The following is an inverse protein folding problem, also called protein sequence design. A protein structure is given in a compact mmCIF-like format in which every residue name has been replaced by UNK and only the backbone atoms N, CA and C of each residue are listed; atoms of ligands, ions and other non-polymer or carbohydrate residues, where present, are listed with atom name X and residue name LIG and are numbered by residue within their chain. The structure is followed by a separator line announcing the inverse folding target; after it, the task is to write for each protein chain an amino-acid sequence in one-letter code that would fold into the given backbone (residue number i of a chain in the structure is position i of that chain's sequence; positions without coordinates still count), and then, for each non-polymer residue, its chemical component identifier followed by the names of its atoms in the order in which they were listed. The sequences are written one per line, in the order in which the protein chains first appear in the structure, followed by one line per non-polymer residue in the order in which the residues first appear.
data_IF_111962903465
#
_entry.id   IF_111962903465
#
_cell.length_a   1.000
_cell.length_b   1.000
_cell.length_c   1.000
_cell.angle_alpha   90.00
_cell.angle_beta   90.00
_cell.angle_gamma   90.00
#
_symmetry.space_group_name_H-M   'P 1'
#
loop_
_entity.id
_entity.type
_entity.pdbx_description
1 polymer ?
#
# COMPACT_ATOMS: atom_id res chain seq x y z
N UNK A 1 46.84 -49.22 31.70
CA UNK A 1 46.00 -47.81 30.91
C UNK A 1 45.87 -47.66 29.33
N UNK A 2 44.60 -47.83 29.37
CA UNK A 2 43.90 -47.32 27.68
C UNK A 2 42.45 -47.53 28.09
N UNK A 3 41.59 -46.56 28.44
CA UNK A 3 40.30 -46.83 28.21
C UNK A 3 39.98 -46.11 26.98
N UNK A 4 39.96 -47.36 25.92
CA UNK A 4 39.19 -46.20 24.77
C UNK A 4 37.47 -46.15 24.55
N UNK A 5 37.68 -44.76 24.78
CA UNK A 5 36.28 -44.37 24.57
C UNK A 5 35.33 -44.86 23.15
N UNK A 6 34.51 -45.87 23.93
CA UNK A 6 33.38 -46.15 23.08
C UNK A 6 32.45 -45.56 22.62
N UNK A 7 32.66 -44.51 21.88
CA UNK A 7 31.49 -43.20 21.40
C UNK A 7 30.79 -44.25 20.57
N UNK A 8 29.45 -43.68 20.70
CA UNK A 8 28.12 -44.24 20.22
C UNK A 8 28.08 -43.65 18.83
N UNK A 9 28.27 -44.64 17.94
CA UNK A 9 28.21 -43.72 16.42
C UNK A 9 26.28 -42.93 15.58
N UNK A 10 25.36 -43.72 16.84
CA UNK A 10 24.46 -43.14 17.14
C UNK A 10 24.52 -41.46 17.46
N UNK A 11 25.36 -41.03 18.49
CA UNK A 11 25.54 -39.93 18.91
C UNK A 11 26.63 -39.21 18.37
N UNK A 12 27.22 -39.74 17.24
CA UNK A 12 28.27 -39.09 16.77
C UNK A 12 27.69 -38.59 15.53
N UNK A 13 26.61 -39.24 15.09
CA UNK A 13 25.34 -38.67 13.41
C UNK A 13 24.95 -37.64 14.28
N UNK A 14 24.28 -37.79 15.42
CA UNK A 14 23.06 -36.44 15.98
C UNK A 14 24.01 -35.21 16.49
N UNK A 15 25.48 -35.35 16.80
CA UNK A 15 26.06 -34.25 16.99
C UNK A 15 26.77 -33.60 15.81
N UNK A 16 27.13 -34.76 15.08
CA UNK A 16 27.39 -33.95 13.25
C UNK A 16 26.40 -33.35 12.80
N UNK A 17 24.80 -33.95 13.05
CA UNK A 17 24.15 -33.55 12.26
C UNK A 17 24.00 -32.17 12.41
N UNK A 18 23.86 -32.13 14.10
CA UNK A 18 23.69 -30.87 15.16
C UNK A 18 24.42 -30.01 14.61
N UNK A 19 26.10 -30.55 14.41
CA UNK A 19 26.84 -29.39 14.04
C UNK A 19 26.90 -28.90 12.60
N UNK A 20 26.40 -29.60 12.21
CA UNK A 20 26.20 -29.30 10.40
C UNK A 20 24.97 -28.64 10.34
N UNK A 21 24.14 -28.47 10.59
CA UNK A 21 22.98 -27.65 11.16
C UNK A 21 23.06 -26.45 11.75
N UNK A 22 24.14 -26.40 12.28
CA UNK A 22 24.65 -24.91 13.21
C UNK A 22 25.91 -24.16 11.99
N UNK A 23 26.19 -25.24 10.99
CA UNK A 23 26.93 -24.45 9.85
C UNK A 23 26.11 -24.37 8.57
N UNK A 24 24.55 -24.15 9.18
CA UNK A 24 24.19 -22.96 8.05
C UNK A 24 24.67 -21.36 8.14
N UNK A 25 25.59 -21.40 7.16
CA UNK A 25 26.36 -20.22 7.25
C UNK A 25 25.99 -19.36 5.99
N UNK A 26 25.06 -18.16 6.93
CA UNK A 26 23.79 -17.46 5.46
C UNK A 26 24.69 -15.99 5.66
N UNK A 27 24.90 -15.57 4.18
CA UNK A 27 25.02 -14.24 4.14
C UNK A 27 23.55 -13.45 4.36
N UNK A 28 23.39 -12.83 5.59
CA UNK A 28 22.24 -12.39 5.58
C UNK A 28 22.46 -11.10 5.51
N UNK A 29 21.10 -10.77 4.33
CA UNK A 29 21.11 -9.03 5.20
C UNK A 29 19.67 -8.72 5.72
N UNK A 30 19.80 -7.26 6.05
CA UNK A 30 19.08 -7.03 6.81
C UNK A 30 18.48 -5.56 6.95
N UNK A 31 17.36 -5.25 6.92
CA UNK A 31 16.75 -3.98 6.79
C UNK A 31 15.53 -3.83 8.32
N UNK A 32 16.71 -2.93 9.27
CA UNK A 32 16.40 -2.55 10.14
C UNK A 32 15.27 -1.30 10.46
N UNK A 33 14.76 -0.26 9.40
CA UNK A 33 13.86 0.28 9.58
C UNK A 33 13.75 1.07 7.94
N UNK A 34 12.71 2.14 8.21
CA UNK A 34 12.41 2.90 7.04
C UNK A 34 11.85 4.01 7.59
N UNK A 35 12.78 5.43 7.75
CA UNK A 35 12.30 6.79 8.06
C UNK A 35 11.35 7.18 6.46
N UNK A 36 10.70 7.14 7.43
CA UNK A 36 8.89 8.08 6.28
C UNK A 36 8.36 8.71 7.37
N UNK A 37 8.63 9.53 5.85
CA UNK A 37 7.89 11.38 6.66
C UNK A 37 6.55 11.35 6.58
N UNK A 38 5.59 11.77 7.95
CA UNK A 38 4.45 11.74 8.31
C UNK A 38 3.40 11.68 6.80
N UNK A 39 3.69 12.94 6.54
CA UNK A 39 3.26 12.76 4.59
C UNK A 39 3.98 13.41 3.53
N UNK A 40 3.80 13.63 2.13
CA UNK A 40 4.12 14.22 1.37
C UNK A 40 2.95 15.18 1.05
N UNK A 41 4.06 16.40 0.47
CA UNK A 41 3.23 17.51 -0.14
C UNK A 41 3.61 16.88 -2.06
N UNK A 42 1.71 17.47 -2.58
CA UNK A 42 1.54 17.29 -3.86
C UNK A 42 2.47 17.86 -4.68
N UNK A 43 3.33 16.93 -5.98
CA UNK A 43 4.23 17.75 -6.70
C UNK A 43 6.00 18.30 -5.55
N UNK A 44 5.69 18.16 -4.69
CA UNK A 44 7.15 18.37 -4.05
C UNK A 44 7.50 17.03 -3.97
N UNK A 45 9.37 17.49 -3.78
CA UNK A 45 10.14 16.08 -3.58
C UNK A 45 10.01 15.59 -1.91
N UNK A 46 9.99 14.22 -1.77
CA UNK A 46 10.38 13.32 -0.77
C UNK A 46 11.49 12.22 -0.43
N UNK A 47 11.61 12.44 1.22
CA UNK A 47 12.97 11.78 0.63
C UNK A 47 12.55 10.61 2.20
N UNK A 48 13.02 9.42 1.61
CA UNK A 48 12.82 8.20 2.98
C UNK A 48 14.21 7.88 2.95
N UNK A 49 14.34 7.15 4.25
CA UNK A 49 15.52 6.83 4.09
C UNK A 49 15.64 5.04 4.94
N UNK A 50 16.07 4.12 3.71
CA UNK A 50 16.67 2.66 4.08
C UNK A 50 17.58 2.46 5.31
N UNK A 51 17.41 1.95 6.51
CA UNK A 51 18.29 1.32 7.06
C UNK A 51 18.87 -0.18 6.84
N UNK A 52 19.95 -0.45 6.48
CA UNK A 52 20.41 -1.61 6.04
C UNK A 52 21.11 -2.22 6.51
N UNK A 53 21.91 -3.82 6.39
CA UNK A 53 22.66 -3.89 6.91
C UNK A 53 22.99 -5.73 6.26
N UNK A 54 24.40 -5.55 6.30
CA UNK A 54 24.99 -7.26 5.86
C UNK A 54 25.77 -7.58 6.95
N UNK A 55 24.89 -9.29 7.12
CA UNK A 55 25.79 -10.23 7.41
C UNK A 55 26.68 -10.73 6.77
N UNK A 56 27.86 -11.15 6.30
CA UNK A 56 28.06 -12.33 5.80
C UNK A 56 28.88 -13.02 6.81
N UNK A 57 28.17 -14.27 6.07
CA UNK A 57 28.75 -15.60 6.30
C UNK A 57 29.20 -16.55 5.12
N UNK A 58 30.24 -16.15 4.26
CA UNK A 58 29.90 -16.96 3.78
C UNK A 58 30.95 -18.20 3.23
N UNK A 59 31.01 -19.50 2.64
CA UNK A 59 31.07 -20.43 3.39
C UNK A 59 32.51 -20.70 2.47
N UNK A 60 32.95 -19.77 1.45
CA UNK A 60 34.59 -19.70 0.63
C UNK A 60 34.69 -18.83 -0.42
N UNK A 61 35.85 -17.99 -0.19
CA UNK A 61 35.75 -17.09 -1.43
C UNK A 61 35.24 -15.23 -0.86
N UNK A 62 34.87 -14.43 -2.04
CA UNK A 62 34.59 -13.19 -2.09
C UNK A 62 33.14 -13.02 -2.72
N UNK A 63 32.27 -12.21 -1.91
CA UNK A 63 31.22 -12.24 -2.78
C UNK A 63 30.62 -10.87 -3.52
N UNK A 64 30.85 -10.68 -4.84
CA UNK A 64 30.87 -9.64 -5.32
C UNK A 64 29.40 -9.65 -6.04
N UNK A 65 28.62 -8.50 -5.39
CA UNK A 65 27.19 -8.73 -5.83
C UNK A 65 26.79 -6.79 -6.00
N UNK A 66 25.86 -6.78 -6.98
CA UNK A 66 25.24 -5.63 -6.89
C UNK A 66 24.07 -4.96 -6.07
N UNK A 67 23.91 -4.11 -5.37
CA UNK A 67 22.77 -3.43 -4.54
C UNK A 67 21.21 -3.82 -5.13
N UNK A 68 20.38 -4.35 -4.64
CA UNK A 68 18.99 -3.91 -5.26
C UNK A 68 17.92 -3.23 -4.82
N UNK A 69 17.65 -2.46 -4.90
CA UNK A 69 16.52 -1.76 -4.53
C UNK A 69 15.16 -1.21 -5.02
N UNK A 70 14.30 -1.56 -4.19
CA UNK A 70 12.79 -1.97 -4.50
C UNK A 70 11.88 -0.46 -3.96
N UNK A 71 11.21 0.46 -5.13
CA UNK A 71 10.14 1.53 -4.39
C UNK A 71 8.81 1.38 -4.90
N UNK A 72 7.94 0.51 -4.03
CA UNK A 72 6.30 0.65 -4.52
C UNK A 72 5.85 1.80 -4.23
N UNK A 73 5.55 2.59 -5.09
CA UNK A 73 4.83 3.90 -4.98
C UNK A 73 3.68 4.15 -5.92
N UNK A 74 2.29 4.95 -6.47
CA UNK A 74 1.29 5.19 -7.21
C UNK A 74 1.59 5.43 -8.14
N UNK A 75 1.54 5.06 -9.61
CA UNK A 75 1.90 4.98 -11.22
C UNK A 75 1.78 6.50 -11.25
N UNK A 76 0.98 7.38 -10.88
CA UNK A 76 1.00 8.61 -11.02
C UNK A 76 2.28 9.60 -10.76
N UNK A 77 3.35 9.24 -9.52
CA UNK A 77 4.60 9.68 -9.43
C UNK A 77 5.36 9.47 -10.35
N UNK A 78 5.19 8.65 -11.47
CA UNK A 78 6.40 8.39 -12.63
C UNK A 78 7.54 8.16 -11.81
N UNK A 79 7.50 7.19 -10.74
CA UNK A 79 8.50 7.54 -10.20
C UNK A 79 10.29 6.87 -10.84
N UNK A 80 9.67 5.95 -11.76
CA UNK A 80 11.05 5.60 -12.51
C UNK A 80 11.66 6.81 -13.18
N UNK A 81 11.10 8.03 -13.72
CA UNK A 81 11.83 8.87 -14.05
C UNK A 81 11.94 10.28 -12.86
N UNK A 82 10.88 10.26 -11.93
CA UNK A 82 11.05 11.05 -10.56
C UNK A 82 11.80 10.94 -9.34
N UNK A 83 12.41 9.62 -9.26
CA UNK A 83 13.41 9.33 -8.02
C UNK A 83 14.49 9.07 -8.41
N UNK A 84 15.57 9.29 -7.70
CA UNK A 84 16.85 9.31 -7.19
C UNK A 84 16.98 8.51 -6.03
N UNK A 85 17.95 7.13 -6.10
CA UNK A 85 18.49 6.10 -5.19
C UNK A 85 19.80 6.52 -4.94
N UNK A 86 20.55 6.53 -3.71
CA UNK A 86 21.60 6.67 -3.66
C UNK A 86 22.05 5.81 -1.97
N UNK A 87 23.19 5.02 -1.93
CA UNK A 87 23.39 4.59 -0.76
C UNK A 87 24.86 5.14 -0.68
N UNK A 88 24.92 5.24 1.04
CA UNK A 88 26.52 5.44 1.79
C UNK A 88 27.01 4.55 2.30
N UNK A 89 27.96 3.44 2.28
CA UNK A 89 28.34 2.71 2.81
C UNK A 89 29.89 2.54 3.02
N UNK A 90 30.16 1.59 4.34
CA UNK A 90 31.73 1.45 4.19
C UNK A 90 32.31 0.72 2.83
N UNK A 91 31.71 -0.01 2.09
CA UNK A 91 32.46 -0.53 0.95
C UNK A 91 32.24 -0.15 -0.17
N UNK A 92 31.81 1.49 -0.46
CA UNK A 92 31.14 2.27 -1.43
C UNK A 92 30.04 3.32 -1.07
N UNK A 93 29.99 4.19 -2.17
CA UNK A 93 29.11 5.17 -2.01
C UNK A 93 28.69 5.43 -3.85
N UNK A 94 27.36 5.09 -4.14
CA UNK A 94 27.10 5.68 -5.32
C UNK A 94 25.59 5.47 -5.76
N UNK A 95 25.36 6.94 -6.44
CA UNK A 95 23.77 6.98 -7.32
C UNK A 95 23.57 4.98 -8.28
N UNK A 96 22.45 4.91 -7.51
CA UNK A 96 21.36 3.70 -8.43
C UNK A 96 21.48 4.09 -9.57
N UNK A 97 20.65 3.40 -10.44
CA UNK A 97 20.14 3.61 -11.34
C UNK A 97 19.57 2.70 -11.95
N UNK A 98 17.73 3.22 -12.11
CA UNK A 98 16.51 1.78 -12.48
C UNK A 98 17.55 1.00 -13.50
N UNK A 99 16.59 -0.29 -13.28
CA UNK A 99 16.62 -1.44 -14.01
C UNK A 99 15.84 -1.27 -15.25
N UNK A 100 16.31 -1.67 -16.71
CA UNK A 100 15.48 -1.13 -17.60
C UNK A 100 14.15 -2.42 -17.57
N UNK A 101 13.37 -2.27 -18.05
CA UNK A 101 12.24 -2.84 -18.01
C UNK A 101 12.28 -4.09 -19.49
N UNK A 102 13.61 -4.09 -20.18
CA UNK A 102 14.46 -4.58 -20.97
C UNK A 102 15.36 -5.72 -20.08
N UNK A 103 15.48 -5.41 -19.07
CA UNK A 103 15.96 -6.53 -18.14
C UNK A 103 15.46 -7.08 -17.29
N UNK A 104 15.24 -8.51 -17.57
CA UNK A 104 14.18 -9.67 -16.94
C UNK A 104 15.04 -9.66 -15.61
N UNK A 105 14.42 -10.38 -14.74
CA UNK A 105 14.27 -10.85 -13.16
C UNK A 105 14.87 -11.87 -13.53
N UNK A 106 16.30 -12.82 -12.97
CA UNK A 106 16.95 -13.97 -13.00
C UNK A 106 15.30 -15.39 -12.48
N UNK A 107 15.14 -15.06 -11.44
CA UNK A 107 14.16 -16.18 -10.87
C UNK A 107 12.84 -16.10 -11.70
N UNK A 108 12.41 -15.23 -12.17
CA UNK A 108 10.26 -15.14 -12.47
C UNK A 108 10.61 -15.05 -14.11
N UNK A 109 11.84 -14.40 -14.76
CA UNK A 109 11.70 -14.22 -16.13
C UNK A 109 10.84 -13.14 -16.58
N UNK A 110 10.19 -12.31 -15.85
CA UNK A 110 10.09 -11.55 -15.84
C UNK A 110 10.53 -9.73 -15.67
N UNK A 111 9.76 -8.82 -16.46
CA UNK A 111 10.19 -7.32 -16.19
C UNK A 111 10.38 -7.16 -14.61
N UNK A 112 11.51 -6.69 -13.91
CA UNK A 112 11.64 -6.33 -12.76
C UNK A 112 10.42 -5.81 -12.24
N UNK A 113 9.51 -4.51 -12.32
CA UNK A 113 8.41 -4.14 -11.64
C UNK A 113 7.33 -5.45 -12.03
N UNK A 114 7.47 -6.02 -13.03
CA UNK A 114 5.84 -7.41 -12.85
C UNK A 114 6.77 -8.55 -11.90
N UNK A 115 7.74 -8.87 -11.90
CA UNK A 115 8.68 -9.98 -10.76
C UNK A 115 8.15 -9.51 -9.32
N UNK A 116 8.54 -8.21 -8.91
CA UNK A 116 8.60 -7.85 -7.66
C UNK A 116 6.78 -7.34 -7.35
N UNK A 117 5.83 -6.95 -8.47
CA UNK A 117 4.53 -7.05 -7.71
C UNK A 117 3.72 -8.48 -7.72
N UNK A 118 4.63 -9.40 -8.74
CA UNK A 118 4.27 -10.80 -8.44
C UNK A 118 4.79 -11.47 -7.02
N UNK A 119 6.05 -11.23 -6.63
CA UNK A 119 6.49 -11.91 -5.44
C UNK A 119 6.47 -11.26 -4.17
N UNK A 120 6.56 -9.86 -4.42
CA UNK A 120 6.18 -8.94 -3.00
C UNK A 120 4.78 -8.46 -3.13
N UNK A 121 3.76 -8.39 -3.92
CA UNK A 121 2.45 -7.98 -4.03
C UNK A 121 2.55 -5.92 -4.12
N UNK A 122 1.13 -5.91 -3.80
CA UNK A 122 1.11 -4.10 -3.77
C UNK A 122 1.01 -3.35 -2.11
N UNK A 123 1.73 -4.20 -1.43
CA UNK A 123 1.77 -4.16 -0.05
C UNK A 123 0.51 -3.50 0.52
N UNK A 124 -0.56 -4.46 0.16
CA UNK A 124 -1.81 -4.22 0.86
C UNK A 124 -2.66 -2.88 0.17
N UNK A 125 -2.28 -2.25 -0.80
CA UNK A 125 -3.31 -1.29 -1.37
C UNK A 125 -4.05 -2.53 -2.15
N UNK A 126 -5.62 -1.71 -2.16
CA UNK A 126 -7.01 -2.28 -2.30
C UNK A 126 -6.67 -2.14 -4.09
N UNK A 127 -6.02 -1.01 -4.69
CA UNK A 127 -6.00 -1.20 -5.85
C UNK A 127 -4.83 -1.54 -6.26
N UNK A 128 -4.11 -2.63 -6.34
CA UNK A 128 -2.99 -2.99 -6.87
C UNK A 128 -2.85 -2.14 -8.73
N UNK A 129 -3.62 -1.78 -9.39
CA UNK A 129 -3.51 -1.58 -10.60
C UNK A 129 -3.01 -0.29 -10.90
N UNK A 130 -2.95 0.48 -9.47
CA UNK A 130 -2.90 1.83 -9.50
C UNK A 130 -1.19 2.23 -8.72
N UNK A 131 -0.60 0.87 -8.44
CA UNK A 131 0.81 1.00 -7.73
C UNK A 131 1.56 0.52 -8.88
N UNK A 132 2.90 0.62 -9.01
CA UNK A 132 4.15 0.14 -9.33
C UNK A 132 5.23 0.52 -8.46
N UNK A 133 6.14 -1.21 -8.90
CA UNK A 133 7.37 -1.34 -8.49
C UNK A 133 8.32 -0.69 -9.48
N UNK A 134 9.24 0.33 -8.94
CA UNK A 134 10.30 0.67 -9.84
C UNK A 134 11.64 0.14 -8.71
N UNK A 135 12.87 -0.65 -9.63
CA UNK A 135 14.20 -0.94 -9.15
C UNK A 135 14.97 -0.96 -9.60
N UNK A 136 15.80 -0.02 -8.97
CA UNK A 136 17.43 0.21 -8.97
C UNK A 136 17.86 -0.74 -8.52
N UNK A 137 19.53 -0.69 -8.85
CA UNK A 137 20.37 -1.02 -8.95
C UNK A 137 22.00 -0.25 -8.82
N UNK A 138 22.78 -0.80 -8.32
CA UNK A 138 24.04 -0.03 -8.39
C UNK A 138 24.69 -0.26 -9.22
N UNK A 139 25.16 1.24 -9.37
CA UNK A 139 26.51 1.26 -11.01
C UNK A 139 27.26 0.43 -10.76
N UNK A 140 28.01 0.21 -9.63
CA UNK A 140 29.01 -0.28 -9.02
C UNK A 140 29.03 -1.79 -7.97
N UNK A 141 29.40 -2.77 -9.15
CA UNK A 141 29.25 -3.33 -8.45
C UNK A 141 30.38 -4.06 -6.75
N UNK A 142 30.01 -4.32 -5.75
CA UNK A 142 31.24 -4.27 -4.34
C UNK A 142 31.23 -5.96 -4.00
N UNK A 143 32.60 -5.50 -3.31
CA UNK A 143 32.84 -7.09 -3.06
C UNK A 143 32.81 -7.20 -1.64
N UNK A 144 32.04 -8.11 -1.00
CA UNK A 144 31.59 -8.52 0.31
C UNK A 144 32.66 -9.17 1.20
N UNK A 145 32.86 -9.41 1.93
CA UNK A 145 34.29 -9.75 2.66
C UNK A 145 33.68 -10.36 3.77
N UNK A 146 33.77 -11.62 3.94
CA UNK A 146 33.44 -12.76 4.53
C UNK A 146 33.82 -12.17 6.22
N UNK A 147 32.47 -12.89 7.29
CA UNK A 147 32.73 -12.39 8.53
C UNK A 147 32.97 -10.52 8.83
N UNK A 148 32.48 -9.52 7.88
CA UNK A 148 32.46 -7.95 7.99
C UNK A 148 30.93 -7.67 8.43
N UNK A 149 30.85 -7.70 9.64
CA UNK A 149 29.72 -7.43 9.78
C UNK A 149 29.11 -5.27 8.96
N UNK A 150 27.94 -5.04 8.33
CA UNK A 150 28.19 -3.40 8.64
C UNK A 150 26.88 -3.22 8.33
N UNK A 151 26.73 -1.99 8.29
CA UNK A 151 25.20 -0.90 8.07
C UNK A 151 25.39 0.02 7.52
N UNK A 152 24.17 0.14 6.84
CA UNK A 152 24.37 1.43 5.70
C UNK A 152 23.18 2.11 5.50
N UNK A 153 23.08 3.20 4.85
CA UNK A 153 21.64 3.99 4.56
C UNK A 153 22.00 4.01 2.89
N UNK A 154 20.33 3.72 2.61
CA UNK A 154 20.07 3.66 1.30
C UNK A 154 18.91 5.13 1.33
N UNK A 155 19.65 6.18 0.81
CA UNK A 155 18.44 7.91 0.30
C UNK A 155 17.79 7.38 -0.85
N UNK A 156 16.49 7.89 -0.79
CA UNK A 156 15.53 7.36 -1.88
C UNK A 156 14.82 8.95 -1.72
N UNK A 157 15.28 9.78 -2.54
CA UNK A 157 14.66 10.88 -2.85
C UNK A 157 13.19 11.33 -3.95
N UNK A 158 12.32 11.31 -3.98
CA UNK A 158 11.23 11.13 -5.19
C UNK A 158 10.49 12.08 -5.23
N UNK A 159 9.35 12.48 -6.54
CA UNK A 159 8.56 13.47 -6.69
C UNK A 159 7.31 12.79 -6.01
N UNK A 160 6.57 13.53 -5.37
CA UNK A 160 5.20 13.36 -5.09
C UNK A 160 4.04 13.35 -6.51
N UNK A 161 3.52 12.76 -6.49
CA UNK A 161 2.56 12.91 -7.86
C UNK A 161 1.69 14.28 -7.67
N UNK A 162 0.92 14.57 -8.28
CA UNK A 162 -0.13 16.08 -8.38
C UNK A 162 -1.39 15.68 -7.44
N UNK A 163 -2.01 14.67 -6.85
CA UNK A 163 -3.22 14.42 -6.05
C UNK A 163 -3.29 14.45 -4.52
N UNK A 164 -4.41 14.61 -4.23
CA UNK A 164 -4.43 14.31 -2.82
C UNK A 164 -4.57 12.94 -3.01
N UNK A 165 -3.50 12.18 -2.11
CA UNK A 165 -3.47 10.72 -2.03
C UNK A 165 -3.48 9.72 -0.50
N UNK A 166 -3.98 8.82 -0.68
CA UNK A 166 -3.64 8.08 0.89
C UNK A 166 -3.41 6.25 0.47
N UNK A 167 -2.22 5.77 0.55
CA UNK A 167 -1.70 4.18 -0.08
C UNK A 167 -0.51 4.20 0.75
N UNK A 168 -0.27 2.93 1.11
CA UNK A 168 0.81 2.41 1.45
C UNK A 168 2.35 1.95 0.79
N UNK A 169 3.21 2.91 1.00
CA UNK A 169 4.81 2.73 0.54
C UNK A 169 5.16 1.57 0.84
N UNK A 170 6.02 0.31 -0.26
CA UNK A 170 6.43 -0.72 0.17
C UNK A 170 8.12 0.06 -0.31
N UNK A 171 8.93 -1.27 0.09
CA UNK A 171 10.64 -1.10 0.02
C UNK A 171 10.84 -2.32 -0.14
N UNK A 172 11.42 -2.70 -0.74
CA UNK A 172 12.79 -3.81 -1.32
C UNK A 172 14.05 -3.72 -1.71
N UNK A 173 14.72 -4.47 -0.55
CA UNK A 173 16.24 -4.63 -0.54
C UNK A 173 16.54 -5.66 -0.70
N UNK A 174 17.66 -6.20 -1.58
CA UNK A 174 18.12 -7.35 -2.33
C UNK A 174 19.69 -6.80 -2.78
N UNK A 175 20.37 -8.22 -3.54
CA UNK A 175 21.16 -8.56 -4.03
C UNK A 175 21.04 -9.08 -6.00
N UNK A 176 21.75 -8.42 -6.72
CA UNK A 176 21.46 -9.17 -7.92
C UNK A 176 22.23 -10.62 -8.01
N UNK A 177 22.67 -10.95 -7.22
CA UNK A 177 23.20 -12.60 -7.55
C UNK A 177 21.97 -13.26 -7.10
N UNK A 178 21.23 -13.15 -5.55
CA UNK A 178 20.08 -14.01 -4.92
C UNK A 178 19.03 -13.56 -5.79
N UNK A 179 18.47 -11.98 -6.05
CA UNK A 179 17.48 -11.70 -6.85
C UNK A 179 16.18 -11.66 -6.26
N UNK A 180 15.32 -11.67 -6.57
CA UNK A 180 13.47 -11.78 -6.17
C UNK A 180 14.01 -13.54 -5.67
N UNK A 181 14.88 -14.05 -5.15
CA UNK A 181 15.27 -15.82 -4.36
C UNK A 181 13.35 -15.74 -3.97
N UNK A 182 12.75 -15.16 -2.84
CA UNK A 182 11.84 -15.25 -2.15
C UNK A 182 12.45 -15.54 -1.02
N UNK A 183 13.62 -15.49 -0.41
CA UNK A 183 14.41 -16.22 0.50
C UNK A 183 14.61 -15.38 1.72
N UNK A 184 14.17 -15.14 2.89
CA UNK A 184 13.98 -14.18 4.02
C UNK A 184 15.03 -13.57 4.44
N UNK A 185 16.62 -14.48 3.65
CA UNK A 185 17.96 -14.17 4.03
C UNK A 185 18.34 -12.73 2.98
N UNK A 186 17.65 -12.93 2.11
CA UNK A 186 18.41 -12.28 0.67
C UNK A 186 17.68 -11.42 0.10
N UNK A 187 15.92 -11.35 0.49
CA UNK A 187 14.90 -10.47 0.25
C UNK A 187 14.31 -9.84 1.62
N UNK A 188 14.54 -8.42 1.37
CA UNK A 188 14.05 -8.02 2.63
C UNK A 188 13.18 -7.34 1.91
N UNK A 189 11.82 -6.63 2.55
CA UNK A 189 10.72 -6.13 2.08
C UNK A 189 10.28 -5.17 4.06
N UNK A 190 9.93 -3.87 3.29
CA UNK A 190 8.67 -2.92 4.21
C UNK A 190 7.78 -2.34 3.80
N UNK A 191 6.64 -2.29 4.11
CA UNK A 191 5.76 -2.08 3.80
C UNK A 191 4.89 -0.80 4.49
N UNK A 192 4.57 0.55 4.57
CA UNK A 192 4.31 1.54 5.92
C UNK A 192 2.96 0.76 5.75
N UNK A 193 2.23 2.04 7.40
CA UNK A 193 1.11 2.32 6.95
C UNK A 193 0.86 3.02 6.07
N UNK A 194 -0.86 3.38 6.41
CA UNK A 194 -1.36 4.53 5.09
C UNK A 194 -0.26 5.71 5.30
N UNK A 195 -0.14 6.44 3.98
CA UNK A 195 0.98 7.29 3.64
C UNK A 195 0.15 8.20 2.57
N UNK A 196 0.09 9.26 3.51
CA UNK A 196 -0.84 10.26 3.14
C UNK A 196 0.20 11.83 1.90
N UNK A 197 -0.28 11.77 0.34
CA UNK A 197 -0.17 13.11 0.04
C UNK A 197 -1.28 14.01 0.29
N UNK A 198 -1.22 15.25 0.59
CA UNK A 198 -1.70 16.42 0.92
C UNK A 198 -1.37 17.46 0.01
N UNK A 199 -2.41 18.57 -0.43
CA UNK A 199 -2.33 19.57 -1.28
C UNK A 199 -2.47 19.59 -2.71
N UNK A 200 -2.60 18.36 -2.89
CA UNK A 200 -3.14 18.04 -4.55
C UNK A 200 -4.28 18.31 -4.94
N UNK A 201 -4.45 18.03 -6.08
CA UNK A 201 -5.68 18.60 -7.03
C UNK A 201 -6.63 17.40 -6.32
N UNK A 202 -8.12 17.57 -6.79
CA UNK A 202 -9.40 16.76 -6.73
C UNK A 202 -9.57 16.37 -5.44
N UNK A 203 -10.32 15.28 -5.27
CA UNK A 203 -10.57 14.31 -3.78
C UNK A 203 -9.46 13.26 -3.84
N UNK A 204 -9.07 13.08 -2.52
CA UNK A 204 -8.37 11.79 -1.76
C UNK A 204 -8.94 10.91 -2.40
N UNK A 205 -7.95 10.20 -3.58
CA UNK A 205 -7.98 8.86 -3.95
C UNK A 205 -7.39 7.79 -2.60
N UNK A 206 -8.44 7.28 -2.68
CA UNK A 206 -7.71 6.07 -1.39
C UNK A 206 -7.22 4.52 -1.79
N UNK A 207 -5.89 4.15 -1.37
CA UNK A 207 -5.70 3.12 -2.18
C UNK A 207 -5.42 2.22 -0.37
N UNK A 208 -5.98 2.73 0.57
CA UNK A 208 -5.84 2.12 1.84
C UNK A 208 -7.17 1.19 2.48
N UNK A 209 -8.08 2.34 2.02
CA UNK A 209 -8.95 1.64 2.97
C UNK A 209 -10.15 1.21 1.45
N UNK A 210 -10.79 0.07 2.24
CA UNK A 210 -11.95 -0.44 1.29
C UNK A 210 -13.04 0.56 0.83
N UNK A 211 -13.45 0.88 -0.48
CA UNK A 211 -14.44 1.40 -1.21
C UNK A 211 -15.83 1.12 -0.33
N UNK A 212 -16.54 1.74 0.85
CA UNK A 212 -17.83 0.76 1.34
C UNK A 212 -18.85 1.55 0.87
N UNK A 213 -18.73 2.76 0.06
CA UNK A 213 -19.80 3.25 -0.50
C UNK A 213 -19.13 3.55 -2.45
N UNK A 214 -20.57 3.70 -3.58
CA UNK A 214 -19.97 3.97 -4.73
C UNK A 214 -21.17 4.79 -5.09
N UNK A 215 -20.85 5.74 -5.46
CA UNK A 215 -21.99 6.72 -6.30
C UNK A 215 -22.19 6.52 -7.90
N UNK A 216 -23.23 6.57 -8.77
CA UNK A 216 -23.34 6.01 -10.37
C UNK A 216 -24.33 7.20 -10.47
N UNK A 217 -24.29 7.91 -11.51
CA UNK A 217 -23.03 8.14 -12.40
C UNK A 217 -22.07 9.23 -10.94
N UNK A 218 -20.56 8.79 -11.85
CA UNK A 218 -19.70 9.50 -10.98
C UNK A 218 -19.63 10.79 -11.25
N UNK A 219 -20.66 12.08 -12.13
CA UNK A 219 -20.58 13.35 -12.41
C UNK A 219 -21.80 12.97 -12.79
N UNK A 220 -22.51 14.15 -11.88
CA UNK A 220 -24.18 14.03 -12.43
C UNK A 220 -24.58 15.52 -11.76
N UNK A 221 -25.70 16.25 -12.60
CA UNK A 221 -26.19 17.47 -12.21
C UNK A 221 -27.33 16.73 -10.64
N UNK A 222 -27.70 17.66 -9.47
CA UNK A 222 -28.38 17.70 -8.56
C UNK A 222 -30.06 17.17 -9.25
N UNK A 223 -30.38 17.36 -10.40
CA UNK A 223 -31.46 16.96 -10.87
C UNK A 223 -31.26 15.31 -11.79
N UNK A 224 -30.33 14.82 -11.89
CA UNK A 224 -30.01 13.51 -12.14
C UNK A 224 -30.65 12.73 -11.14
N UNK A 225 -30.75 11.30 -11.77
CA UNK A 225 -30.75 10.61 -10.33
C UNK A 225 -29.83 9.93 -10.22
N UNK A 226 -29.63 10.00 -9.28
CA UNK A 226 -28.08 8.85 -8.59
C UNK A 226 -28.33 7.94 -7.83
N UNK A 227 -27.22 7.12 -7.85
CA UNK A 227 -27.56 5.23 -6.63
C UNK A 227 -25.99 5.86 -6.21
N UNK A 228 -26.71 5.36 -4.70
CA UNK A 228 -25.62 5.43 -3.85
C UNK A 228 -25.70 3.49 -3.28
N UNK A 229 -24.50 3.17 -3.98
CA UNK A 229 -23.88 1.90 -3.23
C UNK A 229 -23.35 1.97 -1.88
N UNK A 230 -23.59 0.66 -0.58
CA UNK A 230 -23.06 0.54 -0.18
C UNK A 230 -22.84 -1.18 0.12
N UNK A 231 -21.44 -1.51 0.05
CA UNK A 231 -20.70 -2.88 0.62
C UNK A 231 -20.10 -3.22 1.37
N UNK A 232 -20.95 -3.80 2.44
CA UNK A 232 -20.65 -4.79 3.72
C UNK A 232 -20.23 -5.79 3.39
N UNK A 233 -19.65 -6.11 2.71
CA UNK A 233 -18.94 -7.59 2.42
C UNK A 233 -17.46 -7.62 2.30
N UNK A 234 -16.91 -6.16 1.64
CA UNK A 234 -15.58 -5.71 1.68
C UNK A 234 -14.66 -5.85 2.75
N UNK A 235 -15.41 -5.15 4.00
CA UNK A 235 -14.94 -5.36 5.45
C UNK A 235 -15.87 -5.23 6.30
N UNK A 236 -15.53 -5.65 7.70
CA UNK A 236 -16.25 -5.40 8.79
C UNK A 236 -16.64 -4.55 9.53
N UNK A 237 -17.99 -3.93 9.30
CA UNK A 237 -18.83 -2.62 9.57
C UNK A 237 -19.09 -3.17 11.27
N UNK A 238 -19.90 -1.46 11.65
CA UNK A 238 -21.07 -2.05 12.80
C UNK A 238 -22.02 -2.52 12.23
N UNK A 239 -21.81 -2.13 11.09
CA UNK A 239 -23.65 -2.69 10.35
C UNK A 239 -23.68 -4.52 9.83
N UNK A 240 -22.43 -4.95 10.14
CA UNK A 240 -22.39 -6.27 9.66
C UNK A 240 -23.02 -7.46 9.71
N UNK A 241 -23.62 -6.91 11.00
CA UNK A 241 -24.77 -7.92 11.33
C UNK A 241 -26.35 -7.81 11.62
N UNK A 242 -26.53 -6.68 10.22
CA UNK A 242 -28.15 -6.27 9.84
C UNK A 242 -27.91 -6.18 8.38
N UNK A 243 -29.22 -6.73 8.21
CA UNK A 243 -29.38 -6.53 6.95
C UNK A 243 -30.62 -5.38 6.04
N UNK A 244 -30.61 -4.86 7.25
CA UNK A 244 -32.00 -3.59 7.14
C UNK A 244 -31.26 -2.42 7.24
N UNK A 245 -30.86 -1.69 6.15
CA UNK A 245 -30.04 -0.49 6.03
C UNK A 245 -30.33 0.88 5.58
N UNK A 246 -30.11 1.91 5.75
CA UNK A 246 -30.94 3.15 5.69
C UNK A 246 -29.72 3.87 5.76
N UNK A 247 -30.33 4.91 4.55
CA UNK A 247 -29.63 6.30 4.13
C UNK A 247 -29.64 7.12 5.22
N UNK A 248 -28.67 7.49 5.78
CA UNK A 248 -28.34 9.17 6.62
C UNK A 248 -28.01 10.03 6.06
N UNK A 249 -28.62 11.11 4.99
CA UNK A 249 -28.00 12.33 4.18
C UNK A 249 -28.39 13.54 5.01
N UNK A 250 -27.12 14.60 4.09
CA UNK A 250 -27.46 15.99 4.29
C UNK A 250 -27.03 16.39 2.70
N UNK A 251 -27.91 17.58 2.23
CA UNK A 251 -27.37 18.12 1.19
C UNK A 251 -27.17 19.48 1.57
N UNK A 252 -26.28 20.09 0.77
CA UNK A 252 -25.89 21.30 1.12
C UNK A 252 -25.94 22.30 -0.32
N UNK A 253 -26.54 23.15 -0.09
CA UNK A 253 -26.82 23.92 -1.65
C UNK A 253 -26.05 25.12 -1.80
N UNK A 254 -25.90 25.57 -3.09
CA UNK A 254 -25.29 27.00 -3.82
C UNK A 254 -25.67 28.45 -2.78
N UNK A 255 -26.29 28.42 -1.96
CA UNK A 255 -26.91 29.50 -0.84
C UNK A 255 -26.17 28.62 0.48
N UNK A 256 -25.38 28.26 0.48
CA UNK A 256 -24.56 27.79 1.45
C UNK A 256 -25.43 27.09 2.64
N UNK A 257 -27.20 26.62 3.05
CA UNK A 257 -27.74 26.08 3.69
C UNK A 257 -27.46 24.46 3.07
N UNK A 258 -28.39 24.36 4.29
CA UNK A 258 -28.22 22.83 4.65
C UNK A 258 -29.47 21.52 4.82
N UNK A 259 -30.02 20.55 4.36
CA UNK A 259 -30.68 19.84 4.09
C UNK A 259 -30.61 18.35 4.82
N UNK A 260 -30.91 17.97 5.98
CA UNK A 260 -30.93 16.66 6.60
C UNK A 260 -32.07 15.73 6.16
N UNK A 261 -32.18 14.49 5.86
CA UNK A 261 -32.66 13.25 5.63
C UNK A 261 -32.04 12.19 5.98
N UNK A 262 -32.62 11.76 7.44
CA UNK A 262 -31.97 10.73 8.26
C UNK A 262 -32.71 10.17 9.32
N UNK A 263 -34.22 9.68 8.66
CA UNK A 263 -35.25 8.81 9.21
C UNK A 263 -34.69 7.41 8.57
N UNK A 264 -35.62 6.62 9.27
CA UNK A 264 -35.17 4.71 9.18
C UNK A 264 -36.54 4.54 8.42
N UNK A 265 -37.23 4.95 7.78
CA UNK A 265 -38.32 4.52 6.97
C UNK A 265 -38.22 3.87 5.61
N UNK A 266 -39.37 3.47 5.25
CA UNK A 266 -38.89 3.15 3.46
C UNK A 266 -38.59 4.01 2.53
N UNK A 267 -38.62 4.99 2.52
CA UNK A 267 -37.82 6.11 1.79
C UNK A 267 -36.56 6.23 1.55
N UNK A 268 -35.74 5.80 2.95
CA UNK A 268 -34.42 5.96 3.14
C UNK A 268 -33.89 4.42 3.09
N UNK A 269 -34.36 3.46 2.86
CA UNK A 269 -34.19 1.80 3.40
C UNK A 269 -33.83 1.79 1.71
N UNK A 270 -32.48 0.98 1.93
CA UNK A 270 -31.35 0.59 0.89
C UNK A 270 -31.94 -0.87 0.22
N UNK A 271 -32.06 -1.23 -0.79
CA UNK A 271 -32.75 -2.39 -1.04
C UNK A 271 -31.36 -3.48 -1.98
N UNK A 272 -31.49 -4.67 -1.23
CA UNK A 272 -30.31 -5.54 -0.88
C UNK A 272 -30.22 -6.15 -2.95
N UNK A 273 -28.70 -5.66 -2.90
CA UNK A 273 -28.49 -6.89 -4.72
C UNK A 273 -27.69 -7.82 -4.19
N UNK A 274 -27.12 -8.45 -3.15
CA UNK A 274 -26.73 -9.78 -2.60
C UNK A 274 -25.68 -9.35 -2.15
N UNK A 275 -24.89 -10.89 -1.64
CA UNK A 275 -23.53 -10.53 -0.89
C UNK A 275 -23.22 -9.23 -0.12
N UNK A 276 -23.80 -9.31 0.82
CA UNK A 276 -23.88 -7.92 1.87
C UNK A 276 -23.63 -6.59 0.91
N UNK A 277 -24.21 -6.59 -0.37
CA UNK A 277 -24.37 -5.41 -1.30
C UNK A 277 -25.86 -4.45 -1.09
N UNK A 278 -25.57 -3.64 -1.24
CA UNK A 278 -26.86 -2.68 -1.30
C UNK A 278 -26.95 -1.21 -1.55
N UNK A 279 -28.26 -1.08 -2.58
CA UNK A 279 -28.39 0.33 -3.38
C UNK A 279 -29.57 1.44 -2.92
N UNK A 280 -29.12 2.42 -2.97
CA UNK A 280 -30.49 3.61 -3.51
C UNK A 280 -30.38 4.45 -4.15
N UNK A 281 -31.68 3.92 -5.21
CA UNK A 281 -31.45 5.16 -6.21
C UNK A 281 -32.66 6.27 -5.51
N UNK A 282 -31.48 7.25 -5.53
CA UNK A 282 -32.71 8.74 -4.97
C UNK A 282 -32.76 9.79 -6.33
N UNK A 283 -33.75 10.97 -6.65
CA UNK A 283 -33.41 11.95 -7.17
C UNK A 283 -33.13 13.17 -5.91
N UNK A 284 -32.10 13.64 -6.50
CA UNK A 284 -31.45 14.34 -4.83
C UNK A 284 -32.63 15.67 -4.76
N UNK A 285 -32.87 16.41 -5.66
CA UNK A 285 -33.65 18.03 -5.64
C UNK A 285 -35.18 16.69 -5.00
N UNK A 286 -35.49 15.97 -5.26
CA UNK A 286 -36.88 15.39 -4.71
C UNK A 286 -36.23 14.61 -3.46
N UNK A 287 -35.69 14.51 -3.94
CA UNK A 287 -35.25 13.35 -1.95
C UNK A 287 -35.24 14.58 -0.75
N UNK A 288 -34.54 15.65 -0.87
CA UNK A 288 -34.56 16.48 0.01
C UNK A 288 -35.33 17.53 0.14
N UNK A 289 -36.66 17.69 -0.87
CA UNK A 289 -37.53 18.93 -1.22
C UNK A 289 -37.05 19.98 -1.86
N UNK A 290 -35.83 20.11 -2.30
CA UNK A 290 -35.09 21.66 -2.67
C UNK A 290 -36.31 22.21 -3.27
N UNK A 291 -35.92 23.98 -2.99
CA UNK A 291 -36.15 24.75 -3.87
C UNK A 291 -36.22 24.13 -5.41
N UNK A 292 -36.96 25.26 -6.19
CA UNK A 292 -36.55 25.09 -7.36
C UNK A 292 -35.27 26.24 -7.88
N UNK A 293 -35.46 26.86 -7.71
CA UNK A 293 -34.42 27.95 -7.14
C UNK A 293 -32.70 28.03 -6.60
N UNK A 294 -32.86 26.52 -6.20
CA UNK A 294 -31.49 26.43 -5.45
C UNK A 294 -31.08 25.43 -6.01
N UNK A 295 -29.41 24.80 -5.75
CA UNK A 295 -28.74 23.84 -6.33
C UNK A 295 -28.02 23.36 -5.23
N UNK A 296 -28.07 21.87 -5.54
CA UNK A 296 -27.74 20.84 -4.46
C UNK A 296 -26.19 20.93 -5.02
N UNK A 297 -24.90 21.55 -4.00
CA UNK A 297 -23.40 21.44 -4.67
C UNK A 297 -22.86 20.13 -4.07
N UNK A 298 -23.08 19.29 -3.31
CA UNK A 298 -22.84 18.28 -2.09
C UNK A 298 -24.06 17.91 -1.29
N UNK A 299 -23.51 16.43 -1.30
CA UNK A 299 -24.14 15.36 -0.33
C UNK A 299 -22.92 15.24 0.79
N UNK A 300 -23.10 15.12 1.58
CA UNK A 300 -22.39 14.22 3.19
C UNK A 300 -23.78 13.07 3.25
N UNK A 301 -22.77 11.85 3.63
CA UNK A 301 -24.02 10.99 3.58
C UNK A 301 -23.35 9.59 4.34
N UNK A 302 -24.20 8.83 5.87
CA UNK A 302 -24.02 7.65 6.22
C UNK A 302 -24.71 6.33 6.12
N UNK A 303 -24.22 5.37 6.42
CA UNK A 303 -25.48 4.34 5.90
C UNK A 303 -25.89 4.07 7.79
N UNK A 304 -26.61 3.53 7.95
CA UNK A 304 -27.16 3.49 9.68
C UNK A 304 -28.12 1.83 9.26
N UNK A 305 -28.11 1.29 10.69
CA UNK A 305 -29.13 0.60 11.05
C UNK A 305 -30.56 0.65 10.90
N UNK A 306 -31.06 -0.19 11.61
CA UNK A 306 -33.30 0.29 11.63
C UNK A 306 -32.58 1.16 12.84
N UNK A 307 -32.22 1.00 13.89
CA UNK A 307 -32.13 2.36 15.01
C UNK A 307 -31.82 3.66 14.78
N UNK A 308 -31.08 3.62 13.79
CA UNK A 308 -30.21 4.79 13.42
C UNK A 308 -29.05 5.04 14.23
N UNK A 309 -29.02 4.29 15.33
CA UNK A 309 -27.75 4.66 16.31
C UNK A 309 -26.17 3.93 15.61
N UNK A 310 -26.34 2.64 15.02
CA UNK A 310 -24.80 2.28 14.55
C UNK A 310 -24.86 2.97 12.95
N UNK A 311 -24.03 3.52 12.96
CA UNK A 311 -23.67 4.44 11.04
C UNK A 311 -22.15 4.21 10.77
N UNK A 312 -22.27 4.02 9.57
CA UNK A 312 -20.91 3.99 8.53
C UNK A 312 -20.54 5.14 7.68
N UNK A 313 -19.30 5.28 8.27
CA UNK A 313 -19.18 6.41 7.27
C UNK A 313 -17.95 6.26 6.28
N UNK A 314 -17.24 7.02 6.32
CA UNK A 314 -15.98 7.47 5.05
C UNK A 314 -15.22 6.30 5.75
N UNK A 315 -14.06 5.43 4.89
CA UNK A 315 -13.58 4.01 5.86
C UNK A 315 -13.81 3.63 6.80
N UNK A 316 -14.94 3.37 7.24
CA UNK A 316 -15.37 2.93 8.08
C UNK A 316 -15.69 3.67 9.79
N UNK A 317 -15.35 5.20 9.83
CA UNK A 317 -15.44 6.16 10.72
C UNK A 317 -16.34 6.79 10.74
N UNK A 318 -16.79 7.98 11.86
CA UNK A 318 -17.74 8.51 11.73
C UNK A 318 -17.64 9.89 11.06
N UNK A 319 -16.55 9.73 10.01
CA UNK A 319 -16.85 11.36 8.76
C UNK A 319 -17.82 10.74 7.65
N UNK A 320 -18.53 11.84 7.28
CA UNK A 320 -19.33 11.44 6.30
C UNK A 320 -18.70 10.32 4.87
N UNK A 321 -19.68 10.07 4.18
CA UNK A 321 -19.46 10.05 2.84
C UNK A 321 -19.50 11.42 1.46
N UNK A 322 -18.31 11.38 1.17
CA UNK A 322 -18.92 12.89 0.07
C UNK A 322 -19.37 12.20 -1.17
N UNK A 323 -20.35 13.12 -1.71
CA UNK A 323 -20.58 13.33 -3.10
C UNK A 323 -20.61 14.75 -3.84
N UNK A 324 -19.94 15.18 -4.64
CA UNK A 324 -20.08 16.70 -5.26
C UNK A 324 -20.45 16.56 -6.31
N UNK A 325 -21.70 17.19 -6.73
CA UNK A 325 -22.39 17.36 -8.16
C UNK A 325 -21.33 18.28 -8.87
N UNK A 326 -21.23 18.44 -10.26
CA UNK A 326 -20.63 18.65 -11.36
C UNK A 326 -21.04 18.26 -12.32
N UNK A 327 -21.24 19.18 -13.74
CA UNK A 327 -20.94 19.08 -15.05
C UNK A 327 -19.28 18.62 -15.19
N UNK A 328 -19.38 17.90 -16.02
CA UNK A 328 -18.15 17.45 -17.24
C UNK A 328 -18.84 17.39 -18.42
#
# INVERSE_FOLDING_TARGET
MKKLLKINNRKIIIYSFLVVMMLMIQCGLELNGVDIPDHGVAGEAITFVMHCGIQPRIQSGNYTTKLVIGFLAPKSWHAAENTMVSFNSPIGSSPMSVIPASQLEPNTNLPWPQACMQVLGAGGNLVPSGMEWVVFQSRDAYTIVNNEDFNFDVTINSKCGPNNMLFKLGFYYGDSKESLSGDANYTKTFFSGCFSVINGKGNIIDYCHPQLSTVSPVSSLDNDIITLGFNNGIDTTVLSNTNNIYLCAKAFTDNGDSISVCEQTDRTRLTAIGGKQYRIDLWPRGFFNVPDDEKITRLEYFFTDASGTMKVGNNNTDQPFQYIFSCQ
#
